data_IF_292036228508
#
_entry.id   IF_292036228508
#
_cell.length_a   1.000
_cell.length_b   1.000
_cell.length_c   1.000
_cell.angle_alpha   90.00
_cell.angle_beta   90.00
_cell.angle_gamma   90.00
#
_symmetry.space_group_name_H-M   'P 1'
#
loop_
_entity.id
_entity.type
_entity.pdbx_description
1 polymer ?
#
# COMPACT_ATOMS: atom_id res chain seq x y z
N UNK A 1 -14.26 -1.87 -7.66
CA UNK A 1 -13.11 -2.84 -8.04
C UNK A 1 -14.41 -4.38 -8.21
N UNK A 2 -14.31 -4.28 -6.56
CA UNK A 2 -15.58 -5.51 -6.39
C UNK A 2 -17.05 -5.34 -6.85
N UNK A 3 -16.93 -3.98 -6.87
CA UNK A 3 -18.62 -3.05 -7.34
C UNK A 3 -18.90 -3.29 -9.33
N UNK A 4 -17.76 -3.72 -9.51
CA UNK A 4 -17.85 -3.42 -11.12
C UNK A 4 -17.12 -5.13 -11.80
N UNK A 5 -16.98 -6.29 -11.24
CA UNK A 5 -17.77 -7.71 -11.58
C UNK A 5 -16.03 -8.43 -11.62
N UNK A 6 -15.21 -7.48 -11.58
CA UNK A 6 -13.61 -7.46 -11.94
C UNK A 6 -12.78 -8.66 -11.46
N UNK A 7 -12.95 -9.18 -9.91
CA UNK A 7 -12.49 -10.11 -9.44
C UNK A 7 -13.31 -10.93 -8.29
N UNK A 8 -13.68 -12.16 -9.14
CA UNK A 8 -14.33 -13.09 -7.96
C UNK A 8 -13.91 -13.93 -7.48
N UNK A 9 -12.86 -13.88 -7.62
CA UNK A 9 -12.02 -14.67 -6.49
C UNK A 9 -10.61 -13.54 -6.08
N UNK A 10 -9.87 -13.94 -4.95
CA UNK A 10 -8.73 -13.96 -4.47
C UNK A 10 -8.21 -14.66 -2.93
N UNK A 11 -6.99 -14.42 -2.77
CA UNK A 11 -6.59 -15.09 -1.89
C UNK A 11 -5.70 -13.63 -0.94
N UNK A 12 -5.72 -13.79 0.23
CA UNK A 12 -4.83 -13.16 1.52
C UNK A 12 -4.05 -14.04 2.00
N UNK A 13 -2.83 -14.06 1.63
CA UNK A 13 -1.42 -14.44 2.56
C UNK A 13 -1.10 -13.58 3.55
N UNK A 14 -0.98 -14.35 4.61
CA UNK A 14 -0.70 -13.47 6.21
C UNK A 14 -0.42 -14.08 7.29
N UNK A 15 0.63 -13.90 8.03
CA UNK A 15 0.74 -14.40 9.33
C UNK A 15 -0.08 -15.22 10.18
N UNK A 16 0.12 -16.38 10.68
CA UNK A 16 -1.26 -17.42 11.07
C UNK A 16 -1.52 -16.59 11.99
N UNK A 17 -1.58 -15.59 12.85
CA UNK A 17 -1.86 -15.31 14.04
C UNK A 17 -2.89 -14.09 13.08
N UNK A 18 -2.52 -13.50 12.32
CA UNK A 18 -3.71 -12.27 11.74
C UNK A 18 -4.74 -13.44 10.99
N UNK A 19 -5.07 -14.54 10.71
CA UNK A 19 -5.93 -15.17 9.60
C UNK A 19 -7.35 -15.25 10.61
N UNK A 20 -7.70 -15.30 11.94
CA UNK A 20 -9.38 -15.34 11.92
C UNK A 20 -9.35 -13.49 12.15
N UNK A 21 -8.35 -12.79 12.34
CA UNK A 21 -8.60 -11.60 12.56
C UNK A 21 -9.07 -11.04 10.78
N UNK A 22 -8.71 -10.86 9.56
CA UNK A 22 -8.82 -11.43 8.65
C UNK A 22 -10.07 -11.91 8.04
N UNK A 23 -10.36 -13.04 8.70
CA UNK A 23 -11.99 -13.09 8.11
C UNK A 23 -12.93 -12.90 8.96
N UNK A 24 -12.98 -12.42 10.75
CA UNK A 24 -13.88 -11.60 10.99
C UNK A 24 -13.72 -9.60 10.04
N UNK A 25 -12.68 -9.50 9.86
CA UNK A 25 -13.30 -7.83 9.11
C UNK A 25 -13.88 -7.96 7.90
N UNK A 26 -13.36 -9.80 7.04
CA UNK A 26 -13.98 -9.47 5.51
C UNK A 26 -15.18 -9.65 5.48
N UNK A 27 -16.02 -10.52 6.58
CA UNK A 27 -17.06 -11.08 7.07
C UNK A 27 -17.95 -9.75 7.85
N UNK A 28 -17.42 -8.81 8.54
CA UNK A 28 -18.09 -7.69 9.42
C UNK A 28 -18.32 -6.32 8.74
N UNK A 29 -16.89 -5.92 7.41
CA UNK A 29 -17.16 -4.66 6.82
C UNK A 29 -17.13 -5.07 5.40
N UNK A 30 -17.18 -6.48 5.03
CA UNK A 30 -17.43 -6.68 3.34
C UNK A 30 -18.79 -7.69 3.21
N UNK A 31 -18.78 -8.29 4.06
CA UNK A 31 -20.27 -9.01 4.00
C UNK A 31 -19.46 -10.43 3.16
N UNK A 32 -18.07 -11.56 3.22
CA UNK A 32 -17.48 -11.88 2.40
C UNK A 32 -17.12 -13.04 3.27
N UNK A 33 -17.37 -14.55 3.10
CA UNK A 33 -17.14 -15.60 3.56
C UNK A 33 -16.07 -16.05 3.36
N UNK A 34 -14.63 -15.53 3.74
CA UNK A 34 -13.73 -16.35 3.63
C UNK A 34 -12.93 -17.35 4.38
N UNK A 35 -13.03 -18.58 3.37
CA UNK A 35 -12.49 -19.68 3.99
C UNK A 35 -10.59 -19.53 4.49
N UNK A 36 -10.88 -20.12 5.78
CA UNK A 36 -9.38 -20.05 6.25
C UNK A 36 -8.47 -21.00 5.77
N UNK A 37 -7.65 -20.96 5.06
CA UNK A 37 -6.57 -22.11 4.75
C UNK A 37 -5.26 -22.41 5.35
N UNK A 38 -4.98 -23.53 6.53
CA UNK A 38 -4.04 -23.69 7.27
C UNK A 38 -3.55 -24.42 7.63
N UNK A 39 -1.99 -24.76 7.85
CA UNK A 39 -1.47 -25.79 7.81
C UNK A 39 -2.39 -27.55 8.61
N UNK A 40 -3.45 -26.44 9.45
CA UNK A 40 -3.60 -27.89 10.33
C UNK A 40 -4.92 -27.98 9.79
N UNK A 41 -6.13 -27.14 9.14
CA UNK A 41 -7.21 -27.57 8.95
C UNK A 41 -7.10 -27.79 7.25
N UNK A 42 -5.93 -27.86 6.07
CA UNK A 42 -6.17 -27.67 4.64
C UNK A 42 -6.77 -29.23 5.05
N UNK A 43 -6.31 -30.41 5.08
CA UNK A 43 -6.56 -31.86 5.10
C UNK A 43 -7.78 -32.07 5.41
N UNK A 44 -8.59 -31.19 6.12
CA UNK A 44 -9.95 -31.35 6.29
C UNK A 44 -10.94 -30.59 5.07
N UNK A 45 -10.38 -29.69 4.92
CA UNK A 45 -10.93 -28.96 3.74
C UNK A 45 -11.07 -29.92 2.28
N UNK A 46 -10.00 -30.60 2.24
CA UNK A 46 -9.42 -30.92 0.99
C UNK A 46 -10.26 -32.60 1.10
N UNK A 47 -10.85 -32.99 2.46
CA UNK A 47 -11.62 -34.14 1.78
C UNK A 47 -12.81 -34.12 1.55
N UNK A 48 -13.19 -33.10 1.59
CA UNK A 48 -15.06 -32.14 0.91
C UNK A 48 -14.54 -32.03 -0.76
N UNK A 49 -13.59 -32.38 -1.20
CA UNK A 49 -13.23 -32.23 -2.85
C UNK A 49 -12.98 -33.28 -3.82
N UNK A 50 -13.41 -33.44 -5.13
CA UNK A 50 -12.50 -34.00 -6.07
C UNK A 50 -10.78 -33.66 -5.77
N UNK A 51 -10.22 -35.18 -6.16
CA UNK A 51 -8.83 -35.45 -6.03
C UNK A 51 -8.29 -34.10 -6.97
N UNK A 52 -8.99 -33.73 -8.14
CA UNK A 52 -8.13 -33.17 -9.14
C UNK A 52 -8.55 -31.81 -8.91
N UNK A 53 -9.12 -31.02 -7.62
CA UNK A 53 -9.95 -29.81 -7.58
C UNK A 53 -9.00 -29.25 -6.33
N UNK A 54 -8.56 -27.99 -6.45
CA UNK A 54 -7.29 -27.33 -5.47
C UNK A 54 -8.26 -26.55 -4.43
N UNK A 55 -7.97 -26.32 -3.28
CA UNK A 55 -8.71 -25.50 -2.71
C UNK A 55 -9.10 -23.51 -3.38
N UNK A 56 -8.41 -23.17 -3.45
CA UNK A 56 -8.35 -22.26 -4.41
C UNK A 56 -8.85 -21.71 -5.70
N UNK A 57 -9.67 -22.90 -6.30
CA UNK A 57 -10.40 -23.31 -7.05
C UNK A 57 -12.14 -23.62 -6.21
N UNK A 58 -12.20 -24.15 -5.43
CA UNK A 58 -13.22 -24.62 -4.82
C UNK A 58 -13.82 -23.62 -3.61
N UNK A 59 -12.95 -22.54 -3.57
CA UNK A 59 -13.26 -21.79 -2.81
C UNK A 59 -13.16 -20.21 -3.18
N UNK A 60 -13.73 -19.33 -3.48
CA UNK A 60 -13.67 -18.06 -4.18
C UNK A 60 -12.78 -17.18 -3.15
N UNK A 61 -13.15 -17.10 -1.58
CA UNK A 61 -12.15 -16.11 -0.98
C UNK A 61 -11.35 -16.96 -0.17
N UNK A 62 -9.95 -16.78 0.04
CA UNK A 62 -9.58 -17.30 1.00
C UNK A 62 -8.36 -16.98 1.96
N UNK A 63 -8.06 -17.63 2.58
CA UNK A 63 -7.33 -16.94 3.70
C UNK A 63 -6.16 -17.84 4.23
N UNK A 64 -4.77 -17.48 3.42
CA UNK A 64 -4.24 -18.77 3.59
C UNK A 64 -2.64 -18.30 4.23
N UNK A 65 -2.63 -19.46 5.24
CA UNK A 65 -1.70 -18.42 6.83
C UNK A 65 -0.35 -19.09 5.33
N UNK A 66 1.21 -18.08 5.95
CA UNK A 66 2.47 -18.56 5.55
C UNK A 66 2.80 -19.62 6.14
N UNK A 67 2.32 -20.15 6.99
CA UNK A 67 2.61 -21.88 7.69
C UNK A 67 2.26 -22.92 6.30
N UNK A 68 1.12 -22.39 5.87
CA UNK A 68 0.56 -23.41 4.82
C UNK A 68 1.37 -23.77 3.71
N UNK A 69 2.16 -22.49 3.10
CA UNK A 69 2.60 -22.40 2.30
C UNK A 69 4.28 -23.14 2.48
N UNK A 70 4.87 -23.20 3.59
CA UNK A 70 5.99 -23.38 3.66
C UNK A 70 6.54 -24.97 3.43
N UNK A 71 5.41 -25.84 2.85
CA UNK A 71 5.37 -27.09 2.54
C UNK A 71 5.25 -26.79 1.22
N UNK A 72 6.28 -27.47 0.33
CA UNK A 72 6.51 -27.90 -0.93
C UNK A 72 5.39 -27.77 -1.85
N UNK A 73 5.27 -28.89 -1.21
CA UNK A 73 3.40 -29.67 -2.37
C UNK A 73 2.19 -28.47 -2.14
N UNK A 74 2.51 -27.97 -1.33
CA UNK A 74 1.15 -26.79 -0.75
C UNK A 74 1.55 -25.16 -1.78
N UNK A 75 2.85 -25.27 -1.59
CA UNK A 75 3.46 -23.82 -2.24
C UNK A 75 3.15 -24.40 -3.63
N UNK A 76 3.75 -24.80 -4.31
CA UNK A 76 3.51 -25.43 -6.03
C UNK A 76 1.73 -25.46 -6.11
N UNK A 77 1.29 -26.23 -5.04
CA UNK A 77 -0.18 -26.04 -5.25
C UNK A 77 -1.02 -24.76 -5.51
N UNK A 78 -0.67 -23.67 -4.47
CA UNK A 78 -0.81 -22.43 -4.51
C UNK A 78 -0.71 -21.62 -5.66
N UNK A 79 0.98 -21.97 -6.08
CA UNK A 79 0.88 -21.11 -7.29
C UNK A 79 0.26 -21.23 -8.37
N UNK A 80 -0.10 -23.23 -8.72
CA UNK A 80 -0.63 -23.58 -9.84
C UNK A 80 -2.31 -22.88 -9.94
N UNK A 81 -2.92 -23.02 -8.66
CA UNK A 81 -4.21 -22.88 -8.47
C UNK A 81 -4.69 -21.47 -7.67
N UNK A 82 -3.78 -20.17 -8.00
CA UNK A 82 -3.37 -19.07 -7.35
C UNK A 82 -4.64 -18.21 -8.07
N UNK A 83 -5.12 -17.22 -7.39
CA UNK A 83 -6.40 -16.61 -7.65
C UNK A 83 -5.99 -15.44 -8.63
N UNK A 84 -6.71 -14.72 -9.95
CA UNK A 84 -6.26 -13.39 -10.72
C UNK A 84 -6.12 -12.21 -9.17
N UNK A 85 -6.26 -12.56 -7.93
CA UNK A 85 -6.07 -11.50 -6.75
C UNK A 85 -5.42 -11.84 -5.64
N UNK A 86 -4.74 -11.46 -5.17
CA UNK A 86 -3.77 -11.76 -3.86
C UNK A 86 -3.43 -11.22 -3.10
N UNK A 87 -4.31 -10.37 -1.99
CA UNK A 87 -3.29 -9.57 -1.21
C UNK A 87 -1.93 -10.29 0.12
N UNK A 88 -1.33 -9.84 -0.12
CA UNK A 88 -0.04 -10.16 0.85
C UNK A 88 0.07 -9.07 2.07
N UNK A 89 -0.74 -9.77 3.39
CA UNK A 89 0.03 -9.11 4.75
C UNK A 89 1.04 -8.93 4.86
N UNK A 90 1.28 -8.03 5.60
CA UNK A 90 3.15 -8.39 6.61
C UNK A 90 4.13 -8.56 5.34
N UNK A 91 4.05 -8.00 3.95
CA UNK A 91 4.56 -8.32 3.19
C UNK A 91 6.60 -8.37 3.37
N UNK A 92 6.51 -7.57 4.02
CA UNK A 92 8.26 -7.05 5.04
C UNK A 92 8.23 -8.49 5.26
N UNK A 93 7.72 -9.38 5.97
CA UNK A 93 8.41 -10.89 6.56
C UNK A 93 8.37 -11.77 5.18
N UNK A 94 8.01 -11.58 4.17
CA UNK A 94 8.44 -12.36 2.96
C UNK A 94 9.69 -12.06 2.42
N UNK A 95 10.25 -10.77 2.35
CA UNK A 95 11.36 -10.17 1.21
C UNK A 95 12.73 -10.21 2.32
N UNK A 96 13.37 -10.13 3.46
CA UNK A 96 14.07 -10.13 4.46
C UNK A 96 15.01 -11.06 4.12
N UNK A 97 16.52 -10.87 4.38
CA UNK A 97 17.78 -10.95 4.00
C UNK A 97 18.23 -12.20 4.99
N UNK A 98 19.42 -12.85 4.62
CA UNK A 98 19.76 -14.20 5.00
C UNK A 98 19.95 -15.11 6.22
N UNK A 99 19.57 -16.07 6.48
CA UNK A 99 19.26 -17.09 7.80
C UNK A 99 17.86 -17.75 6.77
N UNK A 100 17.98 -19.03 6.78
CA UNK A 100 16.86 -20.03 6.44
C UNK A 100 16.00 -20.19 5.29
N UNK A 101 16.36 -21.42 4.66
CA UNK A 101 15.54 -21.77 3.39
C UNK A 101 14.24 -21.49 3.24
N UNK A 102 13.29 -21.25 4.51
CA UNK A 102 11.92 -20.80 4.52
C UNK A 102 11.70 -19.43 3.87
N UNK A 103 12.89 -18.49 3.83
CA UNK A 103 12.44 -17.34 3.41
C UNK A 103 12.46 -16.80 2.42
N UNK A 104 13.49 -17.58 1.86
CA UNK A 104 14.05 -17.99 0.32
C UNK A 104 12.87 -17.92 -0.45
N UNK A 105 12.39 -19.44 -0.12
CA UNK A 105 11.01 -20.33 -0.83
C UNK A 105 9.93 -19.08 -0.53
N UNK A 106 9.77 -18.28 0.15
CA UNK A 106 8.38 -17.36 0.21
C UNK A 106 8.47 -15.91 -0.62
N UNK A 107 9.80 -15.72 -0.66
CA UNK A 107 10.37 -14.47 -1.51
C UNK A 107 10.17 -15.32 -3.13
N UNK A 108 10.84 -16.18 -3.56
CA UNK A 108 10.27 -17.13 -4.54
C UNK A 108 8.74 -17.37 -5.18
N UNK A 109 7.85 -18.10 -4.07
CA UNK A 109 6.70 -17.87 -4.91
C UNK A 109 6.07 -16.42 -5.02
N UNK A 110 6.42 -15.51 -4.00
CA UNK A 110 5.87 -14.11 -4.19
C UNK A 110 6.23 -13.25 -5.86
N UNK A 111 7.60 -13.89 -6.36
CA UNK A 111 7.98 -13.22 -7.09
C UNK A 111 7.11 -14.33 -8.71
N UNK A 112 7.38 -15.53 -8.25
CA UNK A 112 6.82 -16.18 -9.42
C UNK A 112 5.24 -16.02 -9.77
N UNK A 113 4.68 -15.53 -8.62
CA UNK A 113 3.48 -14.87 -8.43
C UNK A 113 3.06 -13.35 -9.17
N UNK A 114 3.99 -13.03 -9.02
CA UNK A 114 4.18 -11.49 -9.33
C UNK A 114 4.30 -11.41 -11.00
N UNK A 115 4.96 -12.68 -11.51
CA UNK A 115 5.90 -12.60 -12.74
C UNK A 115 4.37 -12.90 -13.83
N UNK A 116 3.58 -12.76 -13.51
CA UNK A 116 2.16 -12.66 -14.08
C UNK A 116 1.65 -11.33 -14.21
N UNK A 117 1.02 -10.51 -15.05
CA UNK A 117 0.91 -9.37 -15.70
C UNK A 117 -0.36 -9.17 -14.82
N UNK A 118 -1.13 -10.84 -15.57
CA UNK A 118 -2.90 -10.56 -15.18
C UNK A 118 -3.25 -10.54 -13.82
N UNK A 119 -2.03 -10.55 -13.24
CA UNK A 119 -2.59 -11.14 -11.63
C UNK A 119 -2.61 -9.51 -10.83
N UNK A 120 -3.49 -9.30 -10.20
CA UNK A 120 -3.87 -8.10 -9.39
C UNK A 120 -3.16 -8.44 -8.13
N UNK A 121 -1.84 -8.08 -7.59
CA UNK A 121 -1.10 -7.81 -6.39
C UNK A 121 -1.15 -6.66 -5.45
N UNK A 122 -1.42 -6.72 -4.06
CA UNK A 122 -1.83 -6.11 -2.79
C UNK A 122 -0.52 -6.19 -2.43
N UNK A 123 0.48 -5.14 -1.84
CA UNK A 123 1.16 -5.39 -0.77
C UNK A 123 0.89 -5.13 0.88
N UNK A 124 0.69 -4.80 1.69
CA UNK A 124 0.14 -4.70 2.76
C UNK A 124 1.54 -4.66 3.96
N UNK A 125 2.25 -3.69 4.34
CA UNK A 125 3.17 -3.65 5.72
C UNK A 125 3.53 -2.08 6.00
N UNK A 126 3.02 -2.26 7.50
CA UNK A 126 3.24 -1.37 8.46
C UNK A 126 5.43 -0.73 8.43
N UNK A 127 5.58 -2.04 7.74
CA UNK A 127 7.30 -1.62 8.31
C UNK A 127 8.08 -1.90 7.25
N UNK A 128 7.42 -1.55 5.95
CA UNK A 128 8.53 -1.74 4.89
C UNK A 128 10.26 -1.81 4.94
N UNK A 129 10.53 -0.97 5.61
CA UNK A 129 12.32 -1.11 5.84
C UNK A 129 12.45 -1.37 7.03
N UNK A 130 13.12 -2.57 7.42
CA UNK A 130 13.68 -2.69 8.60
C UNK A 130 15.39 -2.50 8.78
N UNK A 131 16.03 -1.38 8.10
CA UNK A 131 17.32 -1.81 8.18
C UNK A 131 17.99 -2.22 6.98
N UNK A 132 17.22 -3.40 6.41
CA UNK A 132 17.80 -4.04 5.53
C UNK A 132 17.49 -3.55 3.65
N UNK A 133 18.11 -2.96 3.39
CA UNK A 133 18.24 -2.28 1.69
C UNK A 133 17.57 -3.71 1.01
N UNK A 134 18.39 -4.63 0.73
CA UNK A 134 18.76 -5.43 -0.46
C UNK A 134 16.70 -6.48 0.26
N UNK A 135 16.47 -6.23 1.63
CA UNK A 135 15.02 -6.68 1.62
C UNK A 135 13.70 -5.33 1.10
N UNK A 136 14.18 -4.48 0.93
CA UNK A 136 13.53 -3.32 0.54
C UNK A 136 13.56 -3.26 -0.95
N UNK A 137 14.43 -3.53 -1.50
CA UNK A 137 14.82 -3.66 -3.12
C UNK A 137 13.64 -4.35 -3.70
N UNK A 138 14.12 -5.95 -2.63
CA UNK A 138 13.07 -6.59 -3.25
C UNK A 138 11.10 -6.72 -3.04
N UNK A 139 11.23 -5.93 -1.84
CA UNK A 139 9.92 -5.53 -1.88
C UNK A 139 9.51 -4.81 -2.67
N UNK A 140 9.75 -3.85 -2.97
CA UNK A 140 10.42 -2.94 -4.57
C UNK A 140 10.30 -3.62 -5.83
N UNK A 141 10.59 -4.76 -6.06
CA UNK A 141 10.76 -5.48 -6.41
C UNK A 141 9.39 -6.23 -7.10
N UNK A 142 8.75 -6.86 -6.39
CA UNK A 142 7.88 -7.46 -6.17
C UNK A 142 6.67 -6.33 -6.91
N UNK A 143 6.88 -4.96 -6.75
CA UNK A 143 5.58 -4.23 -7.47
C UNK A 143 5.82 -4.13 -8.86
N UNK A 144 7.42 -4.23 -9.36
CA UNK A 144 7.64 -3.61 -10.52
C UNK A 144 8.83 -4.13 -10.75
N UNK A 145 9.48 -4.74 -11.76
CA UNK A 145 11.20 -4.86 -11.99
C UNK A 145 11.56 -4.36 -12.04
N UNK A 146 11.04 -3.03 -12.58
CA UNK A 146 12.43 -1.95 -12.39
C UNK A 146 12.54 -1.35 -11.53
N UNK A 147 12.31 -1.79 -10.18
CA UNK A 147 12.63 -1.23 -8.78
C UNK A 147 13.46 -2.46 -8.19
N UNK A 148 13.69 -3.71 -8.89
CA UNK A 148 14.25 -4.94 -8.56
C UNK A 148 16.02 -4.40 -8.34
N UNK A 149 16.13 -3.82 -9.62
CA UNK A 149 17.44 -2.87 -9.72
C UNK A 149 17.03 -1.49 -9.77
N UNK A 150 17.22 -0.88 -8.67
CA UNK A 150 16.96 0.76 -8.57
C UNK A 150 18.40 1.01 -8.71
N UNK A 151 18.39 2.18 -9.55
CA UNK A 151 19.63 2.60 -10.08
C UNK A 151 20.24 3.16 -9.05
N UNK A 152 21.80 3.69 -9.18
CA UNK A 152 22.51 4.19 -7.72
C UNK A 152 21.44 4.76 -6.68
N UNK A 153 22.22 4.02 -5.43
CA UNK A 153 21.16 4.17 -4.24
C UNK A 153 20.11 6.13 -4.38
N UNK A 154 18.75 5.33 -4.49
CA UNK A 154 17.87 6.77 -4.19
C UNK A 154 19.21 8.13 -3.74
N UNK A 155 19.67 8.74 -4.61
CA UNK A 155 20.29 9.63 -3.80
C UNK A 155 19.16 10.41 -2.93
N UNK A 156 19.38 11.04 -1.49
CA UNK A 156 18.80 11.33 -1.10
C UNK A 156 18.94 13.06 -1.03
N UNK A 157 18.41 13.32 -2.12
CA UNK A 157 18.11 14.58 -2.95
C UNK A 157 16.85 15.40 -1.57
N UNK A 158 17.10 16.42 -0.78
CA UNK A 158 16.54 17.15 0.12
C UNK A 158 15.45 18.10 -0.72
N UNK A 159 15.83 18.45 -1.98
CA UNK A 159 15.53 19.46 -2.43
C UNK A 159 14.13 19.26 -3.51
N UNK A 160 14.78 17.51 -3.85
CA UNK A 160 13.42 17.01 -4.66
C UNK A 160 12.62 16.37 -4.31
N UNK A 161 13.21 15.96 -3.02
CA UNK A 161 11.92 15.35 -2.18
C UNK A 161 10.53 16.10 -1.46
N UNK A 162 11.28 17.66 -1.29
CA UNK A 162 10.32 19.00 -0.74
C UNK A 162 9.42 19.23 -2.17
N UNK A 163 9.72 19.26 -3.23
CA UNK A 163 9.32 19.64 -4.45
C UNK A 163 7.83 18.54 -4.71
N UNK A 164 8.53 17.31 -4.65
CA UNK A 164 7.41 15.57 -4.96
C UNK A 164 6.54 16.22 -3.83
N UNK A 165 6.92 16.63 -2.28
CA UNK A 165 5.47 16.57 -1.02
C UNK A 165 4.60 17.70 -1.28
N UNK A 166 5.62 18.85 -2.19
CA UNK A 166 4.52 20.21 -2.31
C UNK A 166 3.64 19.97 -3.24
N UNK A 167 3.92 19.24 -4.30
CA UNK A 167 3.19 18.67 -5.53
C UNK A 167 1.84 17.84 -5.20
N UNK A 168 2.92 16.66 -4.49
CA UNK A 168 1.09 15.73 -3.41
C UNK A 168 0.22 16.59 -2.84
N UNK A 169 0.50 17.79 -1.97
CA UNK A 169 -0.33 18.08 -1.13
C UNK A 169 -1.10 19.14 -1.90
N UNK A 170 -0.49 19.78 -3.12
CA UNK A 170 -1.52 20.89 -4.24
C UNK A 170 -2.19 19.92 -4.69
N UNK A 171 -1.89 18.57 -4.76
CA UNK A 171 -3.09 17.46 -5.75
C UNK A 171 -4.23 16.88 -4.69
N UNK A 172 -3.78 16.57 -3.32
CA UNK A 172 -4.42 16.80 -2.74
C UNK A 172 -5.79 17.46 -2.23
N UNK A 173 -5.35 19.25 -2.16
CA UNK A 173 -5.99 20.46 -1.78
C UNK A 173 -6.93 20.52 -3.12
N UNK A 174 -6.36 20.27 -4.48
CA UNK A 174 -7.42 20.45 -5.54
C UNK A 174 -7.79 18.86 -5.46
N UNK A 175 -8.42 17.86 -4.97
CA UNK A 175 -8.82 16.66 -4.83
C UNK A 175 -9.97 16.98 -3.82
N UNK A 176 -9.88 17.73 -2.68
CA UNK A 176 -10.47 18.14 -1.77
C UNK A 176 -11.31 19.18 -2.15
N UNK A 177 -10.77 19.46 -3.11
CA UNK A 177 -11.97 21.17 -3.70
C UNK A 177 -11.57 22.81 -2.83
N UNK A 178 -10.32 22.42 -2.21
CA UNK A 178 -9.86 23.63 -1.68
C UNK A 178 -9.53 24.77 -2.61
N UNK A 179 -9.79 25.86 -2.52
CA UNK A 179 -9.14 27.10 -3.78
C UNK A 179 -7.81 27.25 -3.09
N UNK A 180 -7.26 28.70 -3.51
CA UNK A 180 -5.46 28.69 -3.44
C UNK A 180 -5.88 29.27 -2.09
N UNK A 181 -6.62 30.21 -1.28
CA UNK A 181 -6.84 30.81 -0.08
C UNK A 181 -6.88 29.90 1.07
N UNK A 182 -7.99 28.95 0.99
CA UNK A 182 -8.42 28.29 1.85
C UNK A 182 -7.28 27.13 1.80
N UNK A 183 -6.36 26.89 0.68
CA UNK A 183 -4.87 26.24 1.13
C UNK A 183 -3.98 26.93 1.81
N UNK A 184 -4.20 28.22 1.52
CA UNK A 184 -3.17 29.22 1.99
C UNK A 184 -3.38 29.17 3.79
N UNK A 185 -4.67 29.62 3.51
CA UNK A 185 -5.14 29.33 5.44
C UNK A 185 -4.79 28.14 5.70
N UNK A 186 -5.04 26.73 4.86
CA UNK A 186 -4.46 25.81 5.75
C UNK A 186 -2.87 25.54 5.99
N UNK A 187 -2.62 25.96 5.57
CA UNK A 187 -0.95 25.94 5.67
C UNK A 187 -0.37 26.89 6.68
N UNK A 188 -0.92 28.34 6.46
CA UNK A 188 -0.83 29.33 7.44
C UNK A 188 -1.69 30.07 7.81
N UNK A 189 -2.53 29.86 8.86
CA UNK A 189 -3.71 30.65 9.46
C UNK A 189 -3.27 31.95 9.71
N UNK A 190 -2.08 32.45 9.88
CA UNK A 190 -1.75 33.41 10.91
C UNK A 190 -1.13 34.59 9.53
N UNK A 191 -1.02 34.21 8.65
CA UNK A 191 -0.59 34.79 6.93
C UNK A 191 -2.14 35.32 6.88
N UNK A 192 -3.00 34.49 6.78
CA UNK A 192 -3.96 35.38 6.28
C UNK A 192 -5.32 35.87 7.05
N UNK A 193 -4.99 35.49 8.67
CA UNK A 193 -5.91 36.09 9.52
C UNK A 193 -5.50 37.19 10.13
N UNK A 194 -4.25 37.09 10.25
CA UNK A 194 -3.48 38.01 11.17
C UNK A 194 -2.49 37.36 12.08
N UNK A 195 -1.48 37.82 12.90
CA UNK A 195 -0.39 37.68 13.24
C UNK A 195 -1.41 37.51 14.97
N UNK A 196 -2.49 37.88 14.94
CA UNK A 196 -3.11 37.68 16.58
C UNK A 196 -4.36 36.86 16.63
N UNK A 197 -4.13 35.92 14.85
CA UNK A 197 -5.19 34.60 14.96
C UNK A 197 -4.46 33.83 15.97
N UNK A 198 -5.22 32.79 16.97
CA UNK A 198 -5.24 32.14 17.63
C UNK A 198 -5.15 30.30 17.33
N UNK A 199 -5.03 30.23 16.33
CA UNK A 199 -4.57 28.80 15.53
C UNK A 199 -3.44 28.92 14.45
N UNK A 200 -3.03 27.13 14.55
CA UNK A 200 -1.51 27.88 13.64
C UNK A 200 -1.38 25.47 13.63
N UNK A 201 -1.43 25.69 12.32
CA UNK A 201 -1.75 24.09 11.59
C UNK A 201 -0.79 23.41 11.55
N UNK A 202 0.58 24.22 11.17
CA UNK A 202 1.52 23.29 11.21
C UNK A 202 3.41 23.99 12.01
N UNK A 203 3.07 24.80 12.89
CA UNK A 203 3.85 25.38 13.82
C UNK A 203 5.75 24.18 13.71
N UNK A 204 5.47 23.71 14.14
CA UNK A 204 6.99 22.88 14.61
C UNK A 204 8.18 23.13 13.29
N UNK A 205 6.93 22.80 11.99
CA UNK A 205 7.32 22.67 10.97
C UNK A 205 7.86 24.09 10.36
N UNK A 206 7.08 24.70 10.61
CA UNK A 206 7.00 26.30 9.70
C UNK A 206 8.46 27.04 10.69
N UNK A 207 8.22 26.77 12.10
CA UNK A 207 9.27 27.57 12.76
C UNK A 207 11.01 26.41 12.75
N UNK A 208 10.81 25.17 12.06
CA UNK A 208 12.14 24.91 11.56
C UNK A 208 12.47 25.26 10.42
N UNK A 209 11.49 25.47 9.42
CA UNK A 209 12.07 25.93 8.42
C UNK A 209 12.69 27.52 7.87
N UNK A 210 12.15 28.25 8.95
CA UNK A 210 12.07 29.24 9.09
C UNK A 210 13.82 29.36 9.54
N UNK A 211 14.01 28.79 10.83
CA UNK A 211 15.15 28.49 11.05
C UNK A 211 16.04 27.88 9.98
N UNK A 212 15.96 27.36 9.33
CA UNK A 212 16.74 26.49 8.11
C UNK A 212 16.85 27.21 6.76
N UNK A 213 16.05 27.53 6.28
CA UNK A 213 15.73 28.59 4.95
C UNK A 213 15.55 29.65 5.02
N UNK A 214 15.50 30.51 6.53
CA UNK A 214 14.81 31.87 6.53
C UNK A 214 13.33 32.27 5.97
N UNK A 215 13.04 31.08 5.56
CA UNK A 215 11.19 31.41 4.98
C UNK A 215 10.50 30.22 5.08
N UNK A 216 9.15 30.31 5.25
CA UNK A 216 8.45 29.21 5.38
C UNK A 216 8.30 28.26 4.08
N UNK A 217 9.54 27.56 4.01
CA UNK A 217 9.47 26.72 2.78
C UNK A 217 8.42 26.37 1.86
N UNK A 218 7.61 25.31 2.65
CA UNK A 218 6.85 24.71 2.49
C UNK A 218 5.33 25.48 1.86
N UNK A 219 4.87 26.38 2.87
CA UNK A 219 3.92 27.01 1.94
C UNK A 219 4.26 27.81 0.89
N UNK A 220 5.41 28.17 0.09
CA UNK A 220 5.97 28.71 -1.14
C UNK A 220 5.90 27.82 -1.90
N UNK A 221 6.11 26.59 -2.00
CA UNK A 221 6.42 25.11 -3.06
C UNK A 221 5.12 24.66 -3.04
N UNK A 222 4.23 24.70 -2.11
CA UNK A 222 2.82 23.92 -1.95
C UNK A 222 1.93 24.58 -3.03
N UNK A 223 2.25 26.63 -2.61
CA UNK A 223 0.86 27.01 -3.00
C UNK A 223 1.84 26.99 -4.62
N UNK A 224 2.70 27.16 -5.15
CA UNK A 224 3.61 27.43 -6.34
C UNK A 224 2.73 26.04 -7.16
N UNK A 225 3.14 24.55 -6.64
CA UNK A 225 3.10 23.42 -7.27
C UNK A 225 1.41 23.42 -7.31
N UNK A 226 0.43 23.96 -6.61
CA UNK A 226 -0.78 24.47 -7.09
C UNK A 226 -1.33 25.28 -8.45
N UNK A 227 -0.64 26.28 -8.20
CA UNK A 227 -0.90 27.30 -9.10
C UNK A 227 0.18 26.53 -10.51
N UNK A 228 1.00 25.57 -10.64
CA UNK A 228 1.17 25.18 -11.73
C UNK A 228 0.35 24.00 -12.27
N UNK A 229 -0.39 22.88 -11.59
CA UNK A 229 -1.50 21.90 -11.46
C UNK A 229 -2.80 22.77 -12.02
N UNK A 230 -3.02 23.45 -11.85
CA UNK A 230 -3.94 24.58 -12.31
C UNK A 230 -3.89 25.35 -13.79
N UNK A 231 -2.63 25.64 -13.72
CA UNK A 231 -2.03 25.56 -15.28
C UNK A 231 -2.30 24.57 -15.96
N UNK A 232 -1.43 23.79 -15.51
CA UNK A 232 -1.70 22.25 -16.58
C UNK A 232 -3.50 21.74 -16.77
N UNK A 233 -4.26 22.84 -16.07
CA UNK A 233 -5.84 22.14 -16.41
C UNK A 233 -6.85 21.37 -15.28
N UNK A 234 -5.83 20.99 -14.13
CA UNK A 234 -6.52 20.81 -12.95
C UNK A 234 -7.11 21.39 -12.57
N UNK A 235 -8.30 21.32 -11.44
CA UNK A 235 -9.23 22.35 -11.38
C UNK A 235 -9.72 21.32 -9.55
N UNK A 236 -10.14 22.54 -8.68
CA UNK A 236 -10.76 22.00 -7.19
C UNK A 236 -11.86 20.89 -7.42
N UNK A 237 -12.37 19.97 -6.92
CA UNK A 237 -13.33 19.51 -7.51
C UNK A 237 -14.55 20.17 -6.70
N UNK A 238 -15.25 20.41 -7.15
CA UNK A 238 -16.72 20.91 -6.93
C UNK A 238 -17.61 20.15 -6.25
N UNK A 239 -17.85 18.44 -6.65
CA UNK A 239 -18.29 17.87 -6.05
C UNK A 239 -18.24 16.57 -4.81
N UNK A 240 -18.47 17.64 -4.07
CA UNK A 240 -18.76 16.03 -3.12
C UNK A 240 -18.43 16.21 -1.07
N UNK A 241 -18.53 17.78 -0.69
CA UNK A 241 -18.06 18.00 0.06
C UNK A 241 -18.14 19.01 0.81
N UNK A 242 -18.58 20.38 -0.12
CA UNK A 242 -19.58 21.63 0.22
C UNK A 242 -21.11 21.51 0.30
N UNK A 243 -21.88 20.54 0.78
CA UNK A 243 -23.16 20.36 1.34
C UNK A 243 -23.51 20.14 2.63
N UNK A 244 -23.31 21.08 3.64
CA UNK A 244 -23.49 21.17 4.79
C UNK A 244 -23.49 22.91 5.38
#
# INVERSE_FOLDING_TARGET
MFDRGQIDRFAVICPPHLVSQWREELATKFDLDAVEVTASNARSLERGLPASQSLFEAYPYTIVSLDYIKADNRRDEFARACPGMVIVDEAHSCVGGDQGKSKHQRYELLQSLAADEERHMLFLTATPHSGDEDAYDRLLGLIHPDFALGPEPFTWDEGRRADLRAEIDAWYALAYGLDREELRYVLDPKDVMGADYPSETFRVLQKNEIAKYGEYRTQRLVLAAYDELMRQGMRPRTEGYRQQ
#
